data_IF_434745548884
#
_entry.id   IF_434745548884
#
_cell.length_a   1.000
_cell.length_b   1.000
_cell.length_c   1.000
_cell.angle_alpha   90.00
_cell.angle_beta   90.00
_cell.angle_gamma   90.00
#
_symmetry.space_group_name_H-M   'P 1'
#
loop_
_entity.id
_entity.type
_entity.pdbx_description
1 polymer ?
#
# COMPACT_ATOMS: atom_id res chain seq x y z
N UNK A 1 8.44 -8.37 -15.87
CA UNK A 1 7.34 -8.24 -16.51
C UNK A 1 5.96 -8.37 -15.48
N UNK A 2 5.51 -7.04 -15.30
CA UNK A 2 4.41 -7.08 -13.60
C UNK A 2 3.20 -6.72 -14.56
N UNK A 3 2.80 -6.67 -15.69
CA UNK A 3 1.21 -6.74 -16.72
C UNK A 3 0.38 -7.01 -16.34
N UNK A 4 0.91 -8.90 -16.25
CA UNK A 4 -0.36 -9.82 -15.84
C UNK A 4 -0.99 -9.89 -15.08
N UNK A 5 -0.44 -9.14 -13.62
CA UNK A 5 -0.97 -9.11 -12.62
C UNK A 5 -2.50 -8.06 -12.64
N UNK A 6 -3.86 -8.70 -12.21
CA UNK A 6 -4.80 -8.10 -12.18
C UNK A 6 -4.60 -7.10 -10.49
N UNK A 7 -4.16 -8.04 -9.56
CA UNK A 7 -3.79 -6.73 -8.26
C UNK A 7 -2.68 -6.57 -7.84
N UNK A 8 -1.74 -5.64 -7.41
CA UNK A 8 -0.20 -5.82 -6.81
C UNK A 8 -0.45 -5.20 -5.32
N UNK A 9 -0.04 -5.98 -4.25
CA UNK A 9 0.27 -5.36 -3.02
C UNK A 9 1.44 -5.23 -2.65
N UNK A 10 1.79 -3.53 -1.90
CA UNK A 10 2.78 -3.08 -1.22
C UNK A 10 3.02 -3.51 0.33
N UNK A 11 3.58 -4.57 0.81
CA UNK A 11 3.51 -4.39 1.75
C UNK A 11 4.80 -4.26 2.77
N UNK A 12 4.09 -3.99 3.93
CA UNK A 12 5.75 -2.71 4.44
C UNK A 12 5.42 -2.42 6.06
N UNK A 13 6.77 -2.57 6.67
CA UNK A 13 6.53 -2.50 8.08
C UNK A 13 6.37 -0.81 8.48
N UNK A 14 5.18 -0.99 9.28
CA UNK A 14 4.88 0.31 9.48
C UNK A 14 5.44 1.03 10.62
N UNK A 15 6.29 0.35 11.35
CA UNK A 15 7.27 1.35 12.28
C UNK A 15 8.52 1.47 11.74
N UNK A 16 8.74 1.34 10.46
CA UNK A 16 10.15 1.91 9.67
C UNK A 16 9.62 3.18 8.76
N UNK A 17 10.22 4.18 9.39
CA UNK A 17 10.12 5.20 8.75
C UNK A 17 10.34 5.52 7.28
N UNK A 18 11.49 4.50 7.12
CA UNK A 18 11.53 4.52 5.78
C UNK A 18 10.78 3.66 4.41
N UNK A 19 10.18 2.85 5.09
CA UNK A 19 9.54 2.19 4.27
C UNK A 19 7.87 2.78 4.32
N UNK A 20 7.56 3.76 5.52
CA UNK A 20 6.48 4.31 5.39
C UNK A 20 6.85 5.56 4.22
N UNK A 21 7.98 6.07 4.09
CA UNK A 21 8.14 6.93 3.59
C UNK A 21 8.24 6.61 1.87
N UNK A 22 9.06 5.41 1.27
CA UNK A 22 8.47 4.71 0.00
C UNK A 22 7.07 4.20 -0.25
N UNK A 23 6.49 3.74 0.78
CA UNK A 23 4.97 3.43 0.58
C UNK A 23 4.04 4.79 0.04
N UNK A 24 4.59 5.77 0.70
CA UNK A 24 3.85 7.07 0.37
C UNK A 24 4.21 7.51 -0.90
N UNK A 25 4.90 7.32 -1.05
CA UNK A 25 5.90 7.71 -2.37
C UNK A 25 4.95 6.76 -3.74
N UNK A 26 4.70 5.69 -3.30
CA UNK A 26 4.15 4.87 -4.72
C UNK A 26 2.87 5.11 -4.52
N UNK A 27 2.23 5.42 -3.11
CA UNK A 27 0.82 5.80 -2.92
C UNK A 27 0.81 6.62 -3.97
N UNK A 28 1.18 7.79 -3.90
CA UNK A 28 1.55 9.23 -5.15
C UNK A 28 1.35 9.18 -6.32
N UNK A 29 2.21 7.98 -6.68
CA UNK A 29 2.43 7.71 -7.81
C UNK A 29 1.02 6.93 -8.24
N UNK A 30 0.82 5.63 -7.69
CA UNK A 30 0.14 4.80 -8.54
C UNK A 30 -1.55 5.48 -8.46
N UNK A 31 -1.87 6.55 -7.42
CA UNK A 31 -2.76 7.22 -7.51
C UNK A 31 -2.66 8.38 -9.00
N UNK A 32 -1.99 9.08 -8.98
CA UNK A 32 -1.68 10.39 -10.22
C UNK A 32 -1.43 9.01 -11.54
N UNK A 33 -1.26 8.29 -11.52
CA UNK A 33 -1.58 7.45 -12.88
C UNK A 33 -2.90 6.42 -13.09
N UNK A 34 -4.18 7.05 -12.20
CA UNK A 34 -5.46 6.61 -12.06
C UNK A 34 -5.85 5.57 -11.60
N UNK A 35 -4.91 4.53 -11.34
CA UNK A 35 -5.36 3.19 -10.23
C UNK A 35 -5.91 3.18 -9.27
N UNK A 36 -6.83 2.63 -8.73
CA UNK A 36 -7.30 2.42 -7.20
C UNK A 36 -6.81 1.48 -6.43
N UNK A 37 -6.01 2.38 -6.15
CA UNK A 37 -5.48 1.86 -4.62
C UNK A 37 -6.09 2.11 -3.39
N UNK A 38 -6.13 1.11 -2.59
CA UNK A 38 -6.63 1.27 -1.45
C UNK A 38 -5.79 0.67 -0.31
N UNK A 39 -5.54 1.48 1.09
CA UNK A 39 -4.76 1.27 1.97
C UNK A 39 -5.71 0.31 3.34
N UNK A 40 -4.39 -0.68 3.52
CA UNK A 40 -4.87 -1.50 4.85
C UNK A 40 -3.98 -1.52 5.64
N UNK A 41 -4.25 -1.82 7.36
CA UNK A 41 -3.38 -1.29 8.20
C UNK A 41 -4.25 -2.80 9.28
N UNK A 42 -2.87 -3.70 9.43
CA UNK A 42 -3.30 -4.34 10.51
C UNK A 42 -3.65 -3.65 12.39
N UNK A 43 -4.79 -4.29 12.32
CA UNK A 43 -5.44 -3.89 14.03
C UNK A 43 -4.22 -4.96 15.06
N UNK A 44 -4.51 -3.91 16.42
CA UNK A 44 -3.26 -4.72 17.33
C UNK A 44 -4.15 -6.20 17.96
N UNK A 45 -5.41 -6.42 17.20
CA UNK A 45 -5.90 -7.84 17.20
C UNK A 45 -5.51 -8.97 15.95
N UNK A 46 -4.64 -8.19 15.32
CA UNK A 46 -3.83 -8.78 13.77
C UNK A 46 -5.22 -9.24 12.79
N UNK A 47 -6.32 -8.14 12.70
CA UNK A 47 -7.39 -8.15 11.94
C UNK A 47 -6.88 -7.02 10.88
N UNK A 48 -7.10 -7.01 9.60
CA UNK A 48 -6.77 -6.37 8.43
C UNK A 48 -8.20 -5.17 8.34
N UNK A 49 -7.77 -3.60 8.60
CA UNK A 49 -8.75 -3.12 8.20
C UNK A 49 -8.30 -1.76 6.86
N UNK A 50 -8.95 -1.39 5.94
CA UNK A 50 -9.09 -0.81 4.78
C UNK A 50 -9.03 0.63 5.93
N UNK A 51 -8.25 1.52 5.62
CA UNK A 51 -8.46 2.76 6.40
C UNK A 51 -8.78 3.60 4.95
N UNK A 52 -8.29 3.43 4.01
CA UNK A 52 -8.39 4.79 2.34
C UNK A 52 -9.15 3.63 1.38
#
# INVERSE_FOLDING_TARGET
>A
DIEPYERRVLLFDGRDDAALAAARAHWKTLKAEGHDATYWQQSPEGRWEKKA
#
